data_IF_268686874181
#
_entry.id   IF_268686874181
#
_cell.length_a   1.000
_cell.length_b   1.000
_cell.length_c   1.000
_cell.angle_alpha   90.00
_cell.angle_beta   90.00
_cell.angle_gamma   90.00
#
_symmetry.space_group_name_H-M   'P 1'
#
loop_
_entity.id
_entity.type
_entity.pdbx_description
1 polymer ?
#
# COMPACT_ATOMS: atom_id res chain seq x y z
N UNK A 1 -1.09 -5.26 21.61
CA UNK A 1 -2.18 -4.13 20.71
C UNK A 1 -1.21 -3.55 19.91
N UNK A 2 -2.29 -2.97 18.95
CA UNK A 2 -1.31 -2.73 17.62
C UNK A 2 -1.42 -1.04 18.08
N UNK A 3 -0.30 -0.43 18.57
CA UNK A 3 0.27 0.92 19.05
C UNK A 3 1.36 1.97 17.79
N UNK A 4 0.65 2.49 17.17
CA UNK A 4 1.26 3.30 16.77
C UNK A 4 1.59 4.94 16.98
N UNK A 5 3.32 5.36 16.35
CA UNK A 5 3.27 6.34 16.12
C UNK A 5 3.82 6.73 15.15
N UNK A 6 2.83 7.25 14.54
CA UNK A 6 2.57 7.65 12.42
C UNK A 6 2.58 6.64 11.93
N UNK A 7 3.61 5.99 11.36
CA UNK A 7 3.85 4.97 10.50
C UNK A 7 4.58 3.46 11.12
N UNK A 8 5.28 4.12 12.35
CA UNK A 8 6.19 3.37 13.20
C UNK A 8 5.11 2.77 14.41
N UNK A 9 5.40 1.00 14.27
CA UNK A 9 4.71 0.30 15.23
C UNK A 9 5.31 0.26 16.36
N UNK A 10 4.87 0.00 17.80
CA UNK A 10 5.31 0.07 18.88
C UNK A 10 5.44 -1.67 19.06
N UNK A 11 6.80 -1.80 19.35
CA UNK A 11 6.95 -3.68 19.41
C UNK A 11 8.19 -3.73 20.66
N UNK A 12 8.20 -5.29 21.09
CA UNK A 12 9.18 -5.09 21.95
C UNK A 12 10.40 -5.95 20.99
N UNK A 13 11.73 -6.18 21.99
CA UNK A 13 13.05 -6.74 20.98
C UNK A 13 12.62 -7.38 20.31
N UNK A 14 11.85 -8.28 20.67
CA UNK A 14 11.60 -9.57 19.83
C UNK A 14 10.53 -9.37 18.43
N UNK A 15 10.04 -8.17 18.33
CA UNK A 15 9.10 -7.74 17.26
C UNK A 15 7.58 -8.16 17.46
N UNK A 16 7.51 -8.21 18.68
CA UNK A 16 6.09 -8.71 19.31
C UNK A 16 5.52 -7.94 20.06
N UNK A 17 4.24 -7.69 19.51
CA UNK A 17 3.22 -6.66 20.16
C UNK A 17 2.70 -5.95 21.59
N UNK A 18 2.96 -5.41 22.33
CA UNK A 18 3.01 -5.34 23.63
C UNK A 18 1.49 -5.43 24.04
N UNK A 19 1.30 -6.47 25.60
CA UNK A 19 -0.07 -6.57 26.22
C UNK A 19 -0.13 -5.27 27.02
N UNK A 20 -1.64 -4.26 27.00
CA UNK A 20 -1.59 -3.25 27.30
C UNK A 20 -3.48 -3.52 27.99
N UNK A 21 -3.75 -2.71 28.92
CA UNK A 21 -5.00 -2.76 29.37
C UNK A 21 -6.02 -2.10 27.98
N UNK A 22 -6.84 -2.22 27.67
CA UNK A 22 -7.80 -1.48 26.98
C UNK A 22 -8.32 -0.17 27.09
N UNK A 23 -8.47 0.88 26.66
CA UNK A 23 -9.02 2.07 26.86
C UNK A 23 -10.70 2.30 26.16
N UNK A 24 -11.63 3.05 26.23
CA UNK A 24 -13.21 3.38 25.95
C UNK A 24 -12.08 4.05 24.87
N UNK A 25 -11.49 4.68 24.58
CA UNK A 25 -10.87 5.38 23.01
C UNK A 25 -10.16 4.29 21.82
N UNK A 26 -9.85 3.19 22.68
CA UNK A 26 -9.35 2.04 21.64
C UNK A 26 -10.27 2.03 20.46
N UNK A 27 -9.60 1.48 19.16
CA UNK A 27 -9.65 1.22 18.05
C UNK A 27 -10.33 -0.28 18.41
N UNK A 28 -11.34 -1.11 17.95
CA UNK A 28 -11.86 -1.77 17.77
C UNK A 28 -11.66 -2.12 15.86
N UNK A 29 -10.91 -3.11 15.63
CA UNK A 29 -10.69 -3.47 13.93
C UNK A 29 -10.43 -5.18 13.46
N UNK A 30 -10.66 -6.15 14.56
CA UNK A 30 -11.04 -7.13 14.35
C UNK A 30 -12.41 -7.76 15.29
N UNK A 31 -12.90 -8.72 14.98
CA UNK A 31 -13.74 -9.09 15.36
C UNK A 31 -13.53 -10.03 16.92
N UNK A 32 -12.09 -10.08 17.70
CA UNK A 32 -11.76 -10.23 18.31
C UNK A 32 -11.53 -8.87 19.11
N UNK A 33 -12.32 -8.71 20.59
CA UNK A 33 -12.40 -7.34 20.76
C UNK A 33 -11.14 -7.01 22.42
N UNK A 34 -10.57 -7.89 22.07
CA UNK A 34 -9.27 -8.55 23.10
C UNK A 34 -7.72 -7.20 22.00
N UNK A 35 -7.94 -7.58 20.79
CA UNK A 35 -6.92 -6.79 19.58
C UNK A 35 -7.72 -5.27 19.54
N UNK A 36 -6.89 -4.74 20.18
CA UNK A 36 -7.36 -3.00 19.98
C UNK A 36 -5.83 -2.40 18.92
N UNK A 37 -6.46 -1.18 18.81
CA UNK A 37 -5.18 -0.25 17.90
C UNK A 37 -5.59 1.26 18.17
N UNK A 38 -4.57 1.94 18.18
CA UNK A 38 -4.80 3.20 18.95
C UNK A 38 -3.24 4.06 18.65
N UNK A 39 -3.49 5.35 18.84
CA UNK A 39 -2.15 5.87 18.96
C UNK A 39 -1.36 6.47 19.84
N UNK A 40 0.16 6.58 20.01
CA UNK A 40 1.10 6.50 20.94
C UNK A 40 0.97 8.08 20.60
N UNK A 41 0.46 8.75 21.83
CA UNK A 41 0.66 10.27 21.11
C UNK A 41 1.67 11.02 21.90
N UNK A 42 2.12 12.10 21.12
CA UNK A 42 4.09 12.90 21.37
C UNK A 42 4.72 13.11 22.61
N UNK A 43 3.41 13.48 23.50
CA UNK A 43 3.65 13.54 24.73
C UNK A 43 4.04 12.34 25.66
N UNK A 44 3.66 10.99 25.06
CA UNK A 44 3.79 9.80 25.93
C UNK A 44 5.22 9.28 25.74
N UNK A 45 5.97 8.75 26.99
CA UNK A 45 7.14 8.14 26.86
C UNK A 45 7.29 6.66 26.53
N UNK A 46 7.95 6.19 25.47
CA UNK A 46 8.06 5.11 25.20
C UNK A 46 8.62 3.55 26.15
N UNK A 47 7.92 3.13 26.55
CA UNK A 47 7.59 2.28 28.16
C UNK A 47 9.02 1.37 27.66
N UNK A 48 9.80 0.78 28.90
CA UNK A 48 11.05 0.34 28.96
C UNK A 48 10.94 -1.33 27.97
N UNK A 49 11.69 -1.61 27.70
CA UNK A 49 12.06 -2.68 26.93
C UNK A 49 10.91 -2.90 25.45
N UNK A 50 10.01 -1.57 24.77
CA UNK A 50 9.90 -1.08 23.61
C UNK A 50 10.52 -0.37 22.99
N UNK A 51 10.01 -0.58 21.57
CA UNK A 51 10.73 0.18 20.57
C UNK A 51 9.52 0.46 19.39
N UNK A 52 9.70 1.83 18.52
CA UNK A 52 9.62 2.14 17.24
C UNK A 52 10.12 1.68 15.99
N UNK A 53 9.22 0.90 15.58
CA UNK A 53 9.77 0.12 14.46
C UNK A 53 8.85 0.70 12.83
N UNK A 54 8.96 1.57 12.23
CA UNK A 54 8.12 1.32 10.68
C UNK A 54 7.92 0.20 10.52
N UNK A 55 6.54 0.31 9.90
CA UNK A 55 6.30 -0.92 9.66
C UNK A 55 6.37 -1.29 8.31
N UNK A 56 7.10 -1.33 7.63
CA UNK A 56 7.36 -1.75 6.35
C UNK A 56 8.52 -2.88 6.67
N UNK A 57 9.60 -2.26 8.00
CA UNK A 57 10.39 -3.00 8.17
C UNK A 57 9.76 -5.22 8.63
N UNK A 58 8.61 -4.51 9.40
CA UNK A 58 7.52 -5.91 9.99
C UNK A 58 7.61 -7.08 8.46
N UNK A 59 7.33 -6.20 7.27
CA UNK A 59 6.99 -7.41 6.46
C UNK A 59 7.63 -8.61 6.44
N UNK A 60 9.26 -8.73 6.47
CA UNK A 60 10.05 -9.66 6.34
C UNK A 60 10.22 -10.42 7.15
N UNK A 61 9.38 -9.69 8.04
CA UNK A 61 9.35 -10.64 9.90
C UNK A 61 8.27 -11.12 10.37
N UNK A 62 7.38 -10.92 9.92
CA UNK A 62 5.86 -11.17 10.15
C UNK A 62 5.33 -11.89 9.34
N UNK A 63 3.96 -12.89 9.98
CA UNK A 63 3.23 -13.41 9.02
C UNK A 63 2.65 -12.21 8.29
N UNK A 64 1.83 -12.77 6.96
CA UNK A 64 1.23 -12.41 6.07
C UNK A 64 -0.13 -11.66 6.87
N UNK A 65 -0.57 -12.09 7.46
CA UNK A 65 -1.97 -12.49 8.53
C UNK A 65 -1.60 -10.89 9.38
N UNK A 66 -0.34 -11.02 10.28
CA UNK A 66 -0.05 -10.07 11.40
C UNK A 66 0.29 -8.75 10.08
N UNK A 67 0.74 -8.83 9.35
CA UNK A 67 0.99 -7.33 8.28
C UNK A 67 0.19 -6.87 7.99
N UNK A 68 -1.00 -7.99 7.89
CA UNK A 68 -2.46 -7.53 7.43
C UNK A 68 -3.36 -6.72 8.55
N UNK A 69 -2.99 -7.15 9.43
CA UNK A 69 -3.68 -6.65 10.29
C UNK A 69 -2.84 -5.31 11.01
N UNK A 70 -1.84 -5.58 11.43
CA UNK A 70 -0.93 -4.25 11.26
C UNK A 70 -1.75 -2.88 10.33
N UNK A 71 -1.45 -3.21 9.17
CA UNK A 71 -1.73 -2.48 7.81
C UNK A 71 -3.03 -1.89 7.58
N UNK A 72 -4.19 -3.04 8.64
CA UNK A 72 -5.78 -2.04 8.74
C UNK A 72 -5.67 -1.31 10.01
N UNK A 73 -4.97 -1.86 11.27
CA UNK A 73 -5.07 -0.66 11.97
C UNK A 73 -4.34 0.57 12.06
N UNK A 74 -3.26 0.78 11.14
CA UNK A 74 -2.45 2.34 10.79
C UNK A 74 -3.30 3.01 9.70
N UNK A 75 -4.03 2.13 8.75
CA UNK A 75 -4.94 3.08 7.91
C UNK A 75 -6.21 3.63 8.48
N UNK A 76 -6.86 2.70 9.54
CA UNK A 76 -7.92 3.43 10.11
C UNK A 76 -7.40 4.40 11.33
N UNK A 77 -6.50 3.86 12.05
CA UNK A 77 -6.23 4.94 13.13
C UNK A 77 -5.79 6.55 12.23
N UNK A 78 -5.59 6.43 11.26
CA UNK A 78 -4.59 7.61 10.34
C UNK A 78 -6.23 8.13 9.66
N UNK A 79 -7.41 7.43 9.12
CA UNK A 79 -8.34 7.79 8.73
C UNK A 79 -9.50 8.75 9.93
N UNK A 80 -9.30 8.23 11.12
CA UNK A 80 -9.89 8.34 12.15
C UNK A 80 -9.15 9.97 12.56
N UNK A 81 -7.86 10.26 12.39
CA UNK A 81 -7.27 11.05 12.73
C UNK A 81 -7.65 12.16 11.46
N UNK A 82 -7.81 12.25 10.44
CA UNK A 82 -7.91 12.81 9.18
C UNK A 82 -9.32 12.89 8.99
N UNK A 83 -10.39 12.57 9.92
CA UNK A 83 -11.87 13.08 10.30
C UNK A 83 -12.48 13.67 10.55
N UNK A 84 -11.32 14.30 12.12
CA UNK A 84 -12.39 14.41 12.95
C UNK A 84 -13.02 16.05 13.09
N UNK A 85 -12.78 16.57 11.99
CA UNK A 85 -14.01 17.95 11.25
C UNK A 85 -14.41 17.05 10.24
N UNK A 86 -16.03 17.69 9.61
CA UNK A 86 -16.45 17.12 8.71
C UNK A 86 -15.88 18.08 7.54
N UNK A 87 -15.46 17.07 6.23
CA UNK A 87 -15.48 17.80 4.90
C UNK A 87 -16.37 18.59 4.55
N UNK A 88 -17.71 18.77 4.64
CA UNK A 88 -18.94 19.44 3.98
C UNK A 88 -19.23 20.63 4.79
N UNK A 89 -19.06 21.00 5.92
CA UNK A 89 -19.46 21.57 6.63
C UNK A 89 -18.42 22.31 7.95
N UNK A 90 -17.42 21.57 7.97
CA UNK A 90 -16.15 22.41 9.22
C UNK A 90 -16.81 21.73 10.64
N UNK A 91 -17.76 21.13 11.06
CA UNK A 91 -18.34 20.66 12.44
C UNK A 91 -17.68 19.66 13.17
N UNK A 92 -17.29 19.00 14.26
CA UNK A 92 -16.49 18.35 14.14
C UNK A 92 -17.72 16.72 14.61
N UNK A 93 -16.90 16.05 14.42
CA UNK A 93 -17.60 14.42 13.84
C UNK A 93 -17.24 13.14 15.07
N UNK A 94 -18.28 12.55 15.15
CA UNK A 94 -18.73 11.46 15.96
C UNK A 94 -18.61 10.21 15.43
N UNK A 95 -17.88 9.32 16.53
CA UNK A 95 -17.75 7.90 16.06
C UNK A 95 -18.94 7.33 15.80
N UNK A 96 -19.27 6.03 13.92
CA UNK A 96 -20.28 5.35 14.22
C UNK A 96 -20.43 4.28 15.10
N UNK A 97 -21.64 3.66 15.45
CA UNK A 97 -21.58 3.10 16.60
C UNK A 97 -21.07 1.50 15.99
N UNK A 98 -21.35 0.84 14.95
CA UNK A 98 -21.46 0.03 14.09
C UNK A 98 -20.46 -0.03 13.10
N UNK A 99 -20.42 0.46 12.31
CA UNK A 99 -19.62 1.21 10.78
C UNK A 99 -18.47 1.85 11.56
N UNK A 100 -17.32 2.00 10.54
CA UNK A 100 -16.16 2.77 10.19
C UNK A 100 -16.81 3.80 10.05
N UNK A 101 -17.40 4.71 10.69
CA UNK A 101 -17.50 6.13 9.40
C UNK A 101 -17.24 6.97 10.86
N UNK A 102 -17.35 7.99 10.84
CA UNK A 102 -17.14 9.78 11.41
C UNK A 102 -18.60 10.16 11.06
N UNK A 103 -19.44 10.19 11.70
CA UNK A 103 -20.73 10.99 11.55
C UNK A 103 -20.35 12.55 11.92
N UNK A 104 -21.16 13.58 10.94
CA UNK A 104 -21.45 14.82 11.81
C UNK A 104 -22.62 14.67 11.87
N UNK A 105 -22.64 15.44 13.52
CA UNK A 105 -24.17 15.61 13.61
C UNK A 105 -24.63 16.75 13.52
N UNK A 106 -24.26 17.73 13.12
CA UNK A 106 -25.22 18.95 12.00
C UNK A 106 -25.47 18.63 11.15
N UNK A 107 -24.52 18.11 9.69
CA UNK A 107 -25.20 17.84 8.56
C UNK A 107 -25.56 16.04 7.80
N UNK A 108 -25.07 15.70 9.37
CA UNK A 108 -24.94 13.99 8.84
C UNK A 108 -24.32 13.31 7.70
N UNK A 109 -23.69 13.86 6.73
CA UNK A 109 -22.38 13.28 6.43
C UNK A 109 -21.73 12.31 7.17
N UNK A 110 -21.66 10.93 6.52
CA UNK A 110 -20.69 10.06 6.90
C UNK A 110 -19.64 10.02 5.95
N UNK A 111 -18.64 9.83 6.67
CA UNK A 111 -16.66 9.89 6.08
C UNK A 111 -16.70 8.51 6.48
N UNK A 112 -16.30 7.84 5.00
CA UNK A 112 -15.62 6.06 5.56
C UNK A 112 -14.02 6.49 5.59
N UNK A 113 -13.10 5.23 5.84
CA UNK A 113 -11.91 5.06 5.44
C UNK A 113 -11.67 5.26 3.78
N UNK A 114 -10.90 5.80 3.48
CA UNK A 114 -10.29 5.71 1.67
C UNK A 114 -9.74 4.64 1.91
N UNK A 115 -9.94 3.77 0.48
CA UNK A 115 -8.98 2.86 -0.06
C UNK A 115 -8.14 3.44 -1.34
N UNK A 116 -7.54 4.02 -1.71
CA UNK A 116 -7.22 3.93 -3.14
C UNK A 116 -6.77 3.03 -3.98
N UNK A 117 -7.64 2.85 -4.98
CA UNK A 117 -6.96 2.18 -6.07
C UNK A 117 -5.78 2.15 -7.05
N UNK A 118 -5.09 1.30 -7.14
CA UNK A 118 -3.70 1.45 -7.48
C UNK A 118 -3.04 0.40 -8.31
N UNK A 119 -3.36 0.42 -10.04
CA UNK A 119 -2.22 -0.76 -10.46
C UNK A 119 -0.93 -0.86 -10.39
N UNK A 120 -0.68 -2.29 -10.86
CA UNK A 120 0.86 -2.28 -10.83
C UNK A 120 0.71 -3.67 -11.78
N UNK A 121 1.86 -3.23 -12.85
CA UNK A 121 1.54 -4.53 -14.57
C UNK A 121 2.96 -4.60 -14.26
N UNK A 122 3.12 -6.36 -14.44
CA UNK A 122 4.17 -6.57 -15.18
C UNK A 122 3.93 -7.11 -16.84
N UNK A 123 5.13 -6.21 -17.67
CA UNK A 123 4.74 -5.77 -18.79
C UNK A 123 5.34 -7.08 -19.53
N UNK A 124 5.12 -8.04 -19.99
CA UNK A 124 6.14 -9.28 -21.00
C UNK A 124 5.91 -9.20 -22.42
N UNK A 125 7.68 -9.22 -22.29
CA UNK A 125 7.84 -8.96 -24.17
C UNK A 125 8.61 -10.42 -24.67
N UNK A 126 7.91 -10.81 -26.05
CA UNK A 126 8.34 -12.47 -26.18
C UNK A 126 7.95 -13.62 -25.33
N UNK A 127 9.09 -14.77 -25.16
CA UNK A 127 9.11 -15.46 -24.20
C UNK A 127 9.78 -15.45 -22.88
N UNK A 128 10.72 -14.49 -22.99
CA UNK A 128 11.78 -14.45 -21.88
C UNK A 128 12.12 -13.55 -21.53
N UNK A 129 11.35 -11.98 -21.10
CA UNK A 129 11.72 -10.76 -21.09
C UNK A 129 10.56 -10.11 -20.53
N UNK A 130 10.79 -9.18 -19.20
CA UNK A 130 9.93 -8.14 -18.83
C UNK A 130 10.31 -6.63 -18.74
N UNK A 131 9.59 -5.88 -18.56
CA UNK A 131 10.15 -4.74 -18.11
C UNK A 131 9.96 -4.34 -17.42
N UNK A 132 10.77 -3.93 -16.71
CA UNK A 132 11.18 -2.94 -15.32
C UNK A 132 11.71 -1.49 -15.53
N UNK A 133 11.12 -0.70 -14.19
CA UNK A 133 11.92 0.65 -14.25
C UNK A 133 12.14 1.32 -13.04
N UNK A 134 13.25 2.29 -13.08
CA UNK A 134 14.01 2.71 -11.74
C UNK A 134 12.78 4.16 -11.60
N UNK A 135 12.37 4.21 -10.31
CA UNK A 135 12.11 5.09 -9.73
C UNK A 135 12.77 6.54 -9.76
N UNK A 136 13.09 7.96 -10.13
CA UNK A 136 13.46 8.87 -9.77
C UNK A 136 13.87 9.04 -7.97
N UNK A 137 12.57 8.84 -7.53
CA UNK A 137 11.91 9.19 -6.60
C UNK A 137 12.79 7.90 -5.24
N UNK A 138 13.17 6.95 -5.87
CA UNK A 138 13.61 5.81 -4.96
C UNK A 138 14.99 5.87 -4.58
N UNK A 139 15.53 6.19 -3.54
CA UNK A 139 16.94 6.38 -3.64
C UNK A 139 17.91 4.76 -3.38
N UNK A 140 17.19 3.51 -3.76
CA UNK A 140 17.93 2.75 -4.06
C UNK A 140 18.09 2.38 -5.64
N UNK A 141 19.00 0.75 -5.91
CA UNK A 141 18.70 1.37 -6.85
C UNK A 141 18.04 -0.28 -7.40
N UNK A 142 17.27 -0.60 -6.97
CA UNK A 142 16.27 -1.63 -7.30
C UNK A 142 15.64 -0.96 -8.51
N UNK A 143 15.34 -1.71 -9.13
CA UNK A 143 13.97 -1.52 -10.43
C UNK A 143 12.64 -1.88 -10.02
N UNK A 144 11.43 -1.49 -10.57
CA UNK A 144 9.97 -2.00 -9.80
C UNK A 144 9.61 -1.65 -10.88
N UNK A 145 8.29 -2.55 -11.05
CA UNK A 145 6.90 -2.59 -12.01
C UNK A 145 6.53 -1.19 -12.03
N UNK A 146 5.55 -1.00 -13.38
CA UNK A 146 4.58 0.00 -13.44
C UNK A 146 3.48 0.58 -12.52
N UNK A 147 3.30 1.25 -11.98
CA UNK A 147 2.28 1.70 -10.91
C UNK A 147 2.30 2.72 -10.70
N UNK A 148 0.84 3.03 -11.06
CA UNK A 148 0.13 4.21 -10.60
C UNK A 148 -1.41 4.26 -9.82
N UNK A 149 -1.77 5.20 -9.94
CA UNK A 149 -3.32 5.08 -9.24
C UNK A 149 -4.24 5.37 -10.89
N UNK A 150 -5.67 4.57 -10.20
CA UNK A 150 -6.78 4.66 -10.70
C UNK A 150 -7.47 6.12 -10.78
N UNK A 151 -7.50 6.72 -12.17
CA UNK A 151 -8.29 8.05 -12.37
C UNK A 151 -9.91 7.82 -11.86
N UNK A 152 -10.07 9.32 -11.54
CA UNK A 152 -12.08 9.15 -11.50
C UNK A 152 -12.33 9.03 -13.08
N UNK A 153 -13.44 7.76 -13.31
CA UNK A 153 -14.03 7.31 -14.23
C UNK A 153 -13.22 6.91 -15.07
N UNK A 154 -12.23 5.94 -14.62
CA UNK A 154 -11.16 5.21 -15.18
C UNK A 154 -11.71 3.96 -14.84
N UNK A 155 -11.64 2.71 -15.63
CA UNK A 155 -11.68 1.62 -15.13
C UNK A 155 -9.97 0.82 -14.94
N UNK A 156 -10.23 -0.10 -14.56
CA UNK A 156 -8.62 -0.71 -14.04
C UNK A 156 -7.67 -0.84 -15.65
N UNK A 157 -8.07 -1.45 -16.19
CA UNK A 157 -7.55 -2.06 -17.47
C UNK A 157 -7.04 -0.40 -18.50
N UNK A 158 -7.50 0.67 -18.22
CA UNK A 158 -7.90 2.12 -19.05
C UNK A 158 -6.56 2.29 -17.70
N UNK A 159 -6.46 2.13 -16.73
CA UNK A 159 -5.33 2.83 -15.85
C UNK A 159 -4.01 1.90 -16.30
N UNK A 160 -4.08 0.16 -16.74
CA UNK A 160 -2.99 -0.03 -17.23
C UNK A 160 -2.28 0.45 -18.38
N UNK A 161 -3.12 0.92 -19.35
CA UNK A 161 -2.56 1.90 -20.53
C UNK A 161 -1.95 2.95 -20.27
N UNK A 162 -2.82 3.54 -19.52
CA UNK A 162 -2.25 5.36 -19.40
C UNK A 162 -0.97 5.11 -18.80
N UNK A 163 -0.84 4.91 -17.27
CA UNK A 163 0.29 4.36 -16.90
C UNK A 163 1.46 3.67 -17.43
N UNK A 164 1.57 2.84 -18.35
CA UNK A 164 2.53 2.32 -19.43
C UNK A 164 2.62 3.50 -20.69
N UNK A 165 1.72 4.31 -20.64
CA UNK A 165 1.91 5.07 -21.88
C UNK A 165 2.94 6.10 -21.23
N UNK A 166 2.27 7.09 -20.43
CA UNK A 166 2.48 7.76 -19.67
C UNK A 166 4.22 7.51 -19.61
N UNK A 167 4.54 6.56 -18.41
CA UNK A 167 5.55 6.57 -17.89
C UNK A 167 6.86 5.53 -18.43
N UNK A 168 6.64 5.20 -19.65
CA UNK A 168 7.34 4.51 -20.63
C UNK A 168 7.27 4.51 -22.54
N UNK A 169 5.99 5.05 -22.21
CA UNK A 169 5.35 4.84 -23.77
C UNK A 169 4.87 3.70 -24.65
N UNK A 170 4.57 3.13 -23.95
CA UNK A 170 4.45 1.83 -24.57
C UNK A 170 2.60 1.26 -24.69
N UNK A 171 2.57 0.65 -25.84
CA UNK A 171 1.15 0.05 -25.68
C UNK A 171 1.32 -1.36 -25.49
N UNK A 172 0.25 -1.66 -24.66
CA UNK A 172 0.19 -3.35 -24.08
C UNK A 172 -0.93 -3.59 -24.98
N UNK A 173 -0.86 -4.76 -24.43
CA UNK A 173 -2.06 -5.75 -24.95
C UNK A 173 -2.41 -7.31 -24.26
N UNK A 174 -3.89 -8.21 -24.23
CA UNK A 174 -3.63 -8.99 -22.95
C UNK A 174 -3.41 -8.46 -21.48
N UNK A 175 -4.49 -7.62 -21.84
CA UNK A 175 -4.27 -7.16 -20.15
C UNK A 175 -5.31 -8.40 -19.56
N UNK A 176 -4.38 -8.74 -18.44
CA UNK A 176 -5.05 -9.67 -17.54
C UNK A 176 -5.10 -9.63 -16.19
N UNK A 177 -5.94 -9.37 -15.13
CA UNK A 177 -5.65 -9.49 -13.94
C UNK A 177 -5.28 -10.80 -13.30
N UNK A 178 -4.04 -10.69 -12.06
CA UNK A 178 -3.18 -11.58 -11.45
C UNK A 178 -4.01 -11.86 -9.64
N UNK A 179 -3.62 -10.74 -9.24
CA UNK A 179 -3.85 -10.54 -7.75
C UNK A 179 -4.14 -9.41 -7.23
N UNK A 180 -4.53 -9.19 -5.79
CA UNK A 180 -4.80 -8.01 -5.25
C UNK A 180 -3.93 -8.08 -3.87
N UNK A 181 -3.00 -6.72 -3.38
CA UNK A 181 -3.08 -6.75 -1.89
C UNK A 181 -3.10 -5.25 -1.40
N UNK A 182 -3.22 -5.53 -0.01
CA UNK A 182 -3.60 -4.06 0.98
C UNK A 182 -2.39 -3.52 0.86
N UNK A 183 -2.41 -2.33 0.76
CA UNK A 183 -0.71 -1.55 0.89
C UNK A 183 -0.73 -0.27 1.64
N UNK A 184 -0.57 -0.59 3.08
CA UNK A 184 -1.32 0.88 4.11
C UNK A 184 0.01 2.07 3.97
N UNK A 185 0.30 2.72 2.72
CA UNK A 185 1.45 3.24 2.22
C UNK A 185 0.47 4.37 1.54
N UNK A 186 0.05 5.62 1.67
CA UNK A 186 -0.54 5.77 2.92
C UNK A 186 -1.73 4.82 3.10
N UNK A 187 -2.73 4.63 2.01
CA UNK A 187 -4.32 3.81 1.98
C UNK A 187 -4.59 2.84 0.95
N UNK A 188 -3.59 2.01 0.17
CA UNK A 188 -3.94 1.90 -1.47
C UNK A 188 -4.39 0.61 -1.19
N UNK A 189 -4.90 -0.24 -2.53
CA UNK A 189 -5.30 -1.28 -2.91
C UNK A 189 -4.19 -1.46 -4.02
N UNK A 190 -3.09 -2.12 -3.82
CA UNK A 190 -2.06 -3.23 -5.54
C UNK A 190 -3.37 -3.75 -5.83
N UNK A 191 -3.14 -3.49 -7.24
CA UNK A 191 -4.20 -4.39 -8.16
C UNK A 191 -3.09 -5.28 -9.61
N UNK A 192 -2.80 -6.13 -8.99
CA UNK A 192 -1.55 -6.58 -10.30
C UNK A 192 -2.69 -7.46 -11.34
N UNK A 193 -1.27 -6.77 -12.03
CA UNK A 193 -1.93 -6.72 -13.63
C UNK A 193 -0.68 -7.75 -14.63
N UNK A 194 -1.23 -9.00 -15.45
CA UNK A 194 -0.06 -8.60 -16.55
C UNK A 194 -0.39 -8.30 -17.36
N UNK A 195 0.43 -7.88 -18.90
CA UNK A 195 0.15 -7.49 -19.75
C UNK A 195 1.39 -7.63 -21.11
N UNK A 196 1.31 -8.01 -22.27
CA UNK A 196 1.66 -8.07 -22.84
C UNK A 196 2.58 -6.78 -24.06
N UNK A 197 3.56 -6.65 -24.15
CA UNK A 197 4.25 -6.03 -24.88
C UNK A 197 3.27 -5.49 -26.57
N UNK A 198 2.94 -4.68 -27.09
CA UNK A 198 2.33 -4.35 -28.20
C UNK A 198 3.09 -3.73 -29.23
N UNK A 199 3.96 -2.34 -28.74
CA UNK A 199 3.96 -1.55 -29.66
C UNK A 199 4.84 -0.45 -29.11
N UNK A 200 5.70 0.21 -29.61
CA UNK A 200 6.36 1.38 -28.90
C UNK A 200 7.58 1.65 -29.09
N UNK A 201 8.23 2.68 -28.54
CA UNK A 201 9.92 2.95 -27.94
C UNK A 201 9.44 2.70 -26.63
N UNK A 202 10.85 2.96 -25.70
CA UNK A 202 10.60 3.29 -24.38
C UNK A 202 11.32 5.01 -24.69
N UNK A 203 9.83 5.57 -24.10
CA UNK A 203 10.36 7.13 -23.70
C UNK A 203 9.76 7.27 -22.58
N UNK A 204 10.91 7.82 -21.50
CA UNK A 204 10.56 7.97 -20.11
C UNK A 204 9.68 9.45 -19.48
N UNK A 205 9.09 9.38 -18.72
CA UNK A 205 8.75 10.30 -18.11
C UNK A 205 9.56 10.82 -16.79
N UNK A 206 10.66 11.91 -17.20
CA UNK A 206 12.00 12.01 -16.79
C UNK A 206 11.66 13.03 -15.67
N UNK A 207 10.60 13.20 -14.60
CA UNK A 207 9.75 13.68 -13.57
C UNK A 207 9.72 12.47 -12.70
N UNK A 208 9.37 11.23 -12.94
CA UNK A 208 9.30 10.15 -12.27
C UNK A 208 10.17 8.40 -12.38
N UNK A 209 10.35 8.50 -13.68
CA UNK A 209 11.45 7.27 -14.25
C UNK A 209 12.62 7.57 -14.67
N UNK A 210 13.86 7.42 -13.84
CA UNK A 210 15.13 7.38 -14.09
C UNK A 210 15.53 6.53 -15.45
N UNK A 211 15.18 5.29 -15.59
CA UNK A 211 15.66 4.18 -16.59
C UNK A 211 14.40 3.13 -16.83
N UNK A 212 14.36 2.29 -17.31
CA UNK A 212 13.17 1.47 -18.08
C UNK A 212 13.83 0.80 -19.62
N UNK A 213 14.22 -0.59 -18.63
CA UNK A 213 14.48 -1.47 -19.68
C UNK A 213 14.25 -2.66 -20.08
N UNK A 214 13.66 -3.98 -20.60
CA UNK A 214 13.09 -4.96 -21.29
C UNK A 214 14.43 -6.05 -20.27
N UNK A 215 14.31 -7.08 -19.61
CA UNK A 215 15.53 -7.61 -19.03
C UNK A 215 14.85 -9.24 -19.16
N UNK A 216 15.94 -10.05 -19.78
CA UNK A 216 15.56 -11.36 -19.85
C UNK A 216 15.52 -12.31 -17.99
N UNK A 217 14.68 -13.11 -18.16
CA UNK A 217 13.98 -13.83 -16.95
C UNK A 217 15.48 -14.36 -16.16
N UNK A 218 16.54 -14.84 -16.64
CA UNK A 218 17.65 -15.10 -16.21
C UNK A 218 19.09 -14.01 -15.82
N UNK A 219 18.06 -12.84 -16.12
CA UNK A 219 19.32 -11.40 -15.89
C UNK A 219 18.74 -10.84 -15.48
N UNK A 220 17.96 -10.62 -14.15
CA UNK A 220 17.14 -9.71 -13.90
C UNK A 220 18.29 -8.67 -13.11
N UNK A 221 17.67 -7.30 -12.57
CA UNK A 221 18.55 -6.16 -12.09
C UNK A 221 18.21 -7.08 -10.17
N UNK A 222 18.44 -6.39 -9.45
CA UNK A 222 17.68 -5.79 -8.26
C UNK A 222 16.72 -5.55 -8.22
N UNK A 223 15.53 -6.31 -7.85
CA UNK A 223 14.15 -6.21 -8.03
C UNK A 223 13.68 -6.19 -6.44
N UNK A 224 12.52 -5.80 -6.53
CA UNK A 224 11.50 -5.61 -4.52
C UNK A 224 11.58 -6.63 -4.23
N UNK A 225 11.91 -6.07 -2.54
CA UNK A 225 11.78 -7.22 -1.20
C UNK A 225 10.43 -8.39 -1.37
N UNK A 226 10.94 -9.81 -1.04
CA UNK A 226 10.19 -10.73 -0.62
C UNK A 226 9.01 -10.39 0.40
N UNK A 227 7.73 -10.26 -0.40
CA UNK A 227 7.12 -10.22 0.75
C UNK A 227 5.93 -8.86 0.21
N UNK A 228 6.87 -8.07 -0.15
CA UNK A 228 5.70 -7.27 -2.04
C UNK A 228 5.57 -7.96 -2.82
N UNK A 229 4.23 -7.45 -3.23
CA UNK A 229 3.48 -7.64 -4.47
C UNK A 229 4.34 -7.92 -5.70
N UNK A 230 5.01 -7.01 -6.08
CA UNK A 230 5.97 -6.46 -7.20
C UNK A 230 7.09 -8.14 -7.23
N UNK A 231 7.71 -8.28 -5.92
CA UNK A 231 8.43 -9.50 -5.88
C UNK A 231 7.94 -11.14 -6.23
N UNK A 232 6.15 -11.02 -6.26
CA UNK A 232 5.75 -11.82 -5.71
C UNK A 232 5.50 -12.16 -7.95
N UNK A 233 5.06 -11.26 -8.47
CA UNK A 233 5.03 -10.93 -9.78
C UNK A 233 5.51 -11.55 -10.41
N UNK A 234 6.45 -10.90 -10.19
CA UNK A 234 8.21 -11.61 -10.84
C UNK A 234 8.62 -12.53 -10.55
N UNK A 235 8.54 -13.11 -9.79
CA UNK A 235 8.74 -14.65 -9.37
C UNK A 235 7.67 -15.24 -10.17
N UNK A 236 6.73 -15.17 -9.84
CA UNK A 236 5.57 -15.80 -10.52
C UNK A 236 5.68 -16.02 -11.74
N UNK A 237 6.27 -15.06 -12.53
CA UNK A 237 6.60 -15.07 -14.28
C UNK A 237 7.55 -15.38 -14.74
N UNK A 238 8.53 -15.19 -14.04
CA UNK A 238 10.51 -15.73 -14.20
C UNK A 238 10.29 -17.25 -13.90
N UNK A 239 9.63 -17.69 -13.21
CA UNK A 239 9.78 -19.34 -12.33
C UNK A 239 8.64 -19.96 -12.85
N UNK A 240 7.43 -19.85 -13.81
CA UNK A 240 6.69 -20.61 -14.85
C UNK A 240 6.99 -21.34 -15.45
#
# INVERSE_FOLDING_TARGET
>A
AYIFHHQQLLVDQNLQLPKVEKLASDLLFTHDEQVIARDLLSEEAIPEGLQLVPIRQLISNWSKEQFLQASRAVQLLEWRRNHKFCSHCGHATEVHPTEYAMVCPSCRYHQYPRVNPCIITIITKGDDEILLAKSIHNKTNMYGLIAGFVEVGETLEEAVQREALEEVGLKLKNIQYMSSQPWPFPSNLMIAFRAEYESGEISLQEDEIADAQFFKFDQLPEIPFKGSIAHAMITQITQA
#
